data_IF_683727653726
#
_entry.id   IF_683727653726
#
_cell.length_a   1.000
_cell.length_b   1.000
_cell.length_c   1.000
_cell.angle_alpha   90.00
_cell.angle_beta   90.00
_cell.angle_gamma   90.00
#
_symmetry.space_group_name_H-M   'P 1'
#
loop_
_entity.id
_entity.type
_entity.pdbx_description
1 polymer ?
2 non-polymer ?
3 non-polymer ?
4 non-polymer ?
5 non-polymer ?
6 water ?
#
# COMPACT_ATOMS: atom_id res chain seq x y z
N UNK A 12 2.01 -16.30 -20.90
CA UNK A 12 2.39 -14.89 -20.90
C UNK A 12 1.16 -14.04 -20.59
N UNK A 13 1.31 -12.99 -19.80
CA UNK A 13 0.11 -12.36 -19.27
C UNK A 13 -0.07 -11.04 -20.02
N UNK A 14 -1.30 -10.60 -20.26
CA UNK A 14 -1.52 -9.32 -20.94
C UNK A 14 -1.52 -8.12 -19.97
N UNK A 15 -0.76 -7.07 -20.27
CA UNK A 15 -0.82 -5.87 -19.42
C UNK A 15 -2.24 -5.32 -19.19
N UNK A 16 -2.54 -5.01 -17.94
CA UNK A 16 -3.82 -4.50 -17.51
C UNK A 16 -4.05 -3.07 -17.96
N UNK A 17 -2.99 -2.38 -18.37
CA UNK A 17 -3.12 -0.99 -18.83
C UNK A 17 -3.33 -0.91 -20.35
N UNK A 18 -2.49 -1.60 -21.11
CA UNK A 18 -2.42 -1.39 -22.54
C UNK A 18 -2.62 -2.67 -23.34
N UNK A 19 -2.67 -3.83 -22.71
CA UNK A 19 -2.70 -5.11 -23.40
C UNK A 19 -1.38 -5.66 -23.94
N UNK A 20 -0.28 -4.96 -23.74
CA UNK A 20 1.06 -5.37 -24.18
C UNK A 20 1.53 -6.62 -23.46
N UNK A 21 2.66 -7.18 -23.87
CA UNK A 21 3.11 -8.38 -23.16
C UNK A 21 3.93 -8.05 -21.93
N UNK A 22 3.68 -8.81 -20.87
CA UNK A 22 4.33 -8.57 -19.58
C UNK A 22 5.44 -9.58 -19.37
N UNK A 23 6.66 -9.13 -19.18
CA UNK A 23 7.75 -10.06 -18.91
C UNK A 23 8.09 -10.15 -17.42
N UNK A 24 8.05 -11.37 -16.87
CA UNK A 24 8.32 -11.58 -15.45
C UNK A 24 9.78 -11.36 -15.09
N UNK A 25 10.01 -10.82 -13.90
CA UNK A 25 11.37 -10.68 -13.43
C UNK A 25 11.56 -11.16 -12.01
N UNK A 26 10.50 -11.50 -11.30
CA UNK A 26 10.64 -11.88 -9.90
C UNK A 26 9.56 -12.89 -9.57
N UNK A 27 9.87 -14.05 -8.97
CA UNK A 27 8.85 -15.03 -8.63
C UNK A 27 8.99 -15.25 -7.13
N UNK A 28 7.97 -14.81 -6.39
CA UNK A 28 7.93 -14.97 -4.96
C UNK A 28 7.13 -16.19 -4.48
N UNK A 29 6.73 -17.07 -5.40
CA UNK A 29 6.31 -18.39 -4.99
C UNK A 29 4.84 -18.34 -4.60
N UNK A 30 4.36 -19.42 -4.01
CA UNK A 30 2.99 -19.56 -3.49
C UNK A 30 2.83 -18.68 -2.25
N UNK A 31 1.74 -17.92 -2.19
CA UNK A 31 1.47 -17.00 -1.09
C UNK A 31 -0.01 -17.10 -0.73
N UNK A 32 -0.31 -16.83 0.54
CA UNK A 32 -1.69 -16.76 1.00
C UNK A 32 -2.25 -15.35 0.80
N UNK A 33 -3.54 -15.18 1.09
CA UNK A 33 -4.04 -13.82 1.15
C UNK A 33 -3.38 -13.11 2.31
N UNK A 34 -2.95 -11.87 2.06
CA UNK A 34 -2.10 -11.18 3.06
C UNK A 34 -2.86 -10.66 4.27
N UNK A 35 -4.17 -10.43 4.09
CA UNK A 35 -4.92 -9.80 5.15
C UNK A 35 -5.95 -10.75 5.74
N UNK A 36 -5.75 -12.04 5.58
CA UNK A 36 -6.58 -13.00 6.31
C UNK A 36 -5.86 -13.50 7.56
N UNK A 37 -6.38 -13.21 8.76
CA UNK A 37 -5.83 -13.61 10.08
C UNK A 37 -6.75 -14.61 10.79
N UNK A 38 -6.37 -15.88 10.82
CA UNK A 38 -7.26 -17.00 11.19
C UNK A 38 -7.17 -17.12 12.71
N UNK A 39 -8.28 -17.52 13.34
CA UNK A 39 -8.21 -17.97 14.72
C UNK A 39 -7.35 -19.23 14.84
N UNK A 40 -6.66 -19.42 15.96
CA UNK A 40 -5.75 -20.57 16.13
C UNK A 40 -6.40 -21.93 15.82
N UNK A 41 -7.69 -22.07 16.07
CA UNK A 41 -8.40 -23.34 15.95
C UNK A 41 -8.93 -23.61 14.54
N UNK A 42 -8.84 -22.63 13.64
CA UNK A 42 -9.38 -22.80 12.30
C UNK A 42 -8.68 -23.86 11.47
N UNK A 43 -9.40 -24.55 10.60
CA UNK A 43 -8.71 -25.41 9.66
C UNK A 43 -7.56 -24.67 9.00
N UNK A 44 -6.40 -25.33 8.91
CA UNK A 44 -5.29 -24.86 8.09
C UNK A 44 -5.58 -25.17 6.63
N UNK A 45 -6.53 -24.44 6.05
CA UNK A 45 -6.65 -24.35 4.59
C UNK A 45 -6.65 -22.86 4.26
N UNK A 46 -5.78 -22.42 3.37
CA UNK A 46 -5.92 -21.05 2.91
C UNK A 46 -5.98 -21.00 1.40
N UNK A 47 -6.64 -19.98 0.84
CA UNK A 47 -6.48 -19.64 -0.57
C UNK A 47 -5.02 -19.30 -0.80
N UNK A 48 -4.45 -19.90 -1.84
CA UNK A 48 -3.15 -19.46 -2.31
C UNK A 48 -3.15 -19.15 -3.79
N UNK A 49 -2.12 -18.41 -4.19
CA UNK A 49 -1.94 -17.97 -5.57
C UNK A 49 -0.44 -17.83 -5.82
N UNK A 50 -0.03 -17.65 -7.07
CA UNK A 50 1.40 -17.51 -7.33
C UNK A 50 1.74 -16.02 -7.39
N UNK A 51 2.62 -15.52 -6.53
CA UNK A 51 2.93 -14.08 -6.53
C UNK A 51 4.18 -13.94 -7.38
N UNK A 52 4.08 -13.26 -8.51
CA UNK A 52 5.21 -12.97 -9.39
C UNK A 52 4.98 -11.60 -10.00
N UNK A 53 6.07 -10.95 -10.42
CA UNK A 53 5.98 -9.55 -10.87
C UNK A 53 6.67 -9.45 -12.23
N UNK A 54 6.05 -8.64 -13.07
CA UNK A 54 6.58 -8.45 -14.43
C UNK A 54 6.44 -7.01 -14.88
N UNK A 55 6.99 -6.73 -16.06
CA UNK A 55 7.00 -5.38 -16.57
C UNK A 55 6.40 -5.42 -17.97
N UNK A 56 5.47 -4.50 -18.32
CA UNK A 56 4.88 -4.58 -19.65
C UNK A 56 5.92 -4.08 -20.66
N UNK A 57 5.99 -4.70 -21.83
CA UNK A 57 6.93 -4.24 -22.86
C UNK A 57 6.55 -2.94 -23.58
N UNK A 58 5.28 -2.56 -23.56
CA UNK A 58 4.87 -1.42 -24.37
C UNK A 58 4.77 -0.15 -23.54
N UNK A 59 4.28 -0.26 -22.30
CA UNK A 59 4.06 0.90 -21.46
C UNK A 59 4.87 0.96 -20.16
N UNK A 60 5.61 -0.13 -19.93
CA UNK A 60 6.58 -0.19 -18.85
C UNK A 60 5.91 -0.29 -17.49
N UNK A 61 4.61 -0.57 -17.43
CA UNK A 61 3.93 -0.75 -16.14
C UNK A 61 4.37 -2.05 -15.48
N UNK A 62 4.89 -1.93 -14.26
CA UNK A 62 5.30 -3.08 -13.48
C UNK A 62 4.08 -3.56 -12.68
N UNK A 63 3.79 -4.86 -12.75
CA UNK A 63 2.54 -5.40 -12.26
C UNK A 63 2.65 -6.88 -11.96
N UNK A 64 1.72 -7.39 -11.15
CA UNK A 64 1.72 -8.82 -10.85
C UNK A 64 1.24 -9.63 -12.06
N UNK A 65 1.56 -10.93 -12.03
CA UNK A 65 1.17 -11.77 -13.18
C UNK A 65 -0.09 -12.61 -12.88
N UNK A 66 -0.58 -12.61 -11.64
CA UNK A 66 -1.81 -13.30 -11.28
C UNK A 66 -2.65 -12.30 -10.46
N UNK A 67 -3.89 -12.05 -10.86
CA UNK A 67 -4.82 -11.30 -10.01
C UNK A 67 -5.53 -12.20 -8.98
N UNK A 68 -5.59 -11.78 -7.72
CA UNK A 68 -6.54 -12.35 -6.78
C UNK A 68 -7.90 -11.64 -6.95
N UNK A 69 -9.00 -12.39 -6.94
CA UNK A 69 -10.28 -11.71 -7.13
C UNK A 69 -10.57 -10.72 -6.00
N UNK A 70 -11.08 -9.55 -6.35
CA UNK A 70 -11.23 -8.45 -5.39
C UNK A 70 -12.02 -8.83 -4.14
N UNK A 71 -13.02 -9.68 -4.28
CA UNK A 71 -13.92 -10.02 -3.17
C UNK A 71 -13.25 -10.94 -2.19
N UNK A 72 -12.15 -11.55 -2.61
CA UNK A 72 -11.44 -12.37 -1.65
C UNK A 72 -10.60 -11.48 -0.76
N UNK A 73 -10.22 -10.29 -1.22
CA UNK A 73 -9.36 -9.41 -0.44
C UNK A 73 -10.12 -8.35 0.36
N UNK A 74 -11.17 -7.81 -0.26
CA UNK A 74 -11.87 -6.64 0.24
C UNK A 74 -13.32 -7.06 0.45
N UNK A 75 -13.73 -6.93 1.71
CA UNK A 75 -14.96 -7.54 2.19
C UNK A 75 -15.18 -7.10 3.63
N UNK A 76 -16.23 -7.67 4.20
CA UNK A 76 -16.72 -7.27 5.51
C UNK A 76 -15.68 -7.20 6.59
N UNK A 77 -14.78 -8.18 6.56
CA UNK A 77 -13.79 -8.28 7.63
C UNK A 77 -12.39 -7.86 7.24
N UNK A 78 -12.23 -7.16 6.12
CA UNK A 78 -10.93 -6.56 5.88
C UNK A 78 -10.37 -5.85 7.11
N UNK A 79 -9.14 -6.16 7.53
CA UNK A 79 -8.73 -5.76 8.86
C UNK A 79 -7.86 -4.52 8.95
N UNK A 80 -7.51 -3.90 7.83
CA UNK A 80 -6.56 -2.79 7.97
C UNK A 80 -7.26 -1.51 8.39
N UNK A 81 -6.81 -0.88 9.47
CA UNK A 81 -7.40 0.38 9.93
C UNK A 81 -6.39 1.50 9.72
N UNK A 82 -6.65 2.37 8.74
CA UNK A 82 -5.72 3.43 8.36
C UNK A 82 -5.32 4.26 9.58
N UNK A 83 -6.31 4.50 10.44
CA UNK A 83 -6.13 5.46 11.54
C UNK A 83 -5.27 4.88 12.65
N UNK A 84 -4.76 3.66 12.51
CA UNK A 84 -3.80 3.15 13.49
C UNK A 84 -2.46 3.84 13.58
N UNK A 85 -2.17 4.72 12.62
CA UNK A 85 -0.88 5.42 12.60
C UNK A 85 -1.09 6.91 12.83
N UNK A 86 -0.41 7.48 13.83
CA UNK A 86 -0.55 8.92 14.09
C UNK A 86 0.09 9.72 12.96
N UNK A 87 1.20 9.23 12.41
CA UNK A 87 1.85 9.88 11.27
C UNK A 87 0.86 9.93 10.11
N UNK A 88 0.18 8.82 9.84
CA UNK A 88 -0.65 8.85 8.64
C UNK A 88 -1.87 9.71 8.95
N UNK A 89 -2.38 9.71 10.18
CA UNK A 89 -3.49 10.67 10.47
C UNK A 89 -3.14 12.11 10.16
N UNK A 90 -1.93 12.52 10.55
CA UNK A 90 -1.51 13.90 10.32
C UNK A 90 -1.30 14.12 8.82
N UNK A 91 -0.68 13.15 8.17
CA UNK A 91 -0.41 13.22 6.73
C UNK A 91 -1.71 13.47 5.99
N UNK A 92 -2.76 12.73 6.31
CA UNK A 92 -3.96 12.86 5.49
C UNK A 92 -4.78 14.09 5.89
N UNK A 93 -4.83 14.44 7.18
CA UNK A 93 -5.43 15.73 7.51
C UNK A 93 -4.75 16.91 6.81
N UNK A 94 -3.43 16.93 6.66
CA UNK A 94 -2.77 18.02 5.95
C UNK A 94 -3.08 18.03 4.47
N UNK A 95 -3.11 16.85 3.84
CA UNK A 95 -3.55 16.73 2.45
C UNK A 95 -4.98 17.25 2.29
N UNK A 96 -5.91 16.85 3.17
CA UNK A 96 -7.24 17.40 3.08
C UNK A 96 -7.27 18.92 3.19
N UNK A 97 -6.51 19.48 4.14
CA UNK A 97 -6.51 20.95 4.26
C UNK A 97 -6.03 21.60 2.98
N UNK A 98 -5.02 20.96 2.39
CA UNK A 98 -4.43 21.47 1.15
C UNK A 98 -5.46 21.45 0.03
N UNK A 99 -6.24 20.38 -0.12
CA UNK A 99 -7.29 20.39 -1.14
C UNK A 99 -8.33 21.48 -0.85
N UNK A 100 -8.61 21.69 0.43
CA UNK A 100 -9.66 22.62 0.83
C UNK A 100 -9.23 24.03 0.45
N UNK A 101 -7.93 24.30 0.49
CA UNK A 101 -7.39 25.64 0.19
C UNK A 101 -7.18 25.83 -1.30
N UNK A 102 -7.14 24.75 -2.09
CA UNK A 102 -6.77 24.85 -3.49
C UNK A 102 -7.92 24.44 -4.41
N UNK A 103 -8.19 23.14 -4.50
CA UNK A 103 -9.11 22.63 -5.51
C UNK A 103 -10.58 22.63 -5.10
N UNK A 104 -10.88 22.87 -3.82
CA UNK A 104 -12.25 22.77 -3.34
C UNK A 104 -12.73 24.15 -2.87
N UNK A 105 -12.22 25.20 -3.49
CA UNK A 105 -12.70 26.53 -3.08
C UNK A 105 -13.94 27.06 -3.79
N UNK A 106 -14.47 26.36 -4.77
CA UNK A 106 -15.74 26.80 -5.35
C UNK A 106 -16.95 26.95 -4.42
N UNK A 107 -18.09 27.33 -4.99
CA UNK A 107 -19.38 27.54 -4.33
C UNK A 107 -20.02 26.24 -3.85
N UNK A 108 -19.78 25.16 -4.59
CA UNK A 108 -20.37 23.89 -4.20
C UNK A 108 -19.43 22.77 -4.63
N UNK A 109 -18.27 22.68 -3.98
CA UNK A 109 -17.30 21.67 -4.40
C UNK A 109 -17.66 20.24 -3.96
N UNK A 110 -17.04 19.25 -4.57
CA UNK A 110 -17.34 17.86 -4.24
C UNK A 110 -16.05 17.07 -4.38
N UNK A 111 -15.71 16.28 -3.35
CA UNK A 111 -14.53 15.43 -3.44
C UNK A 111 -14.94 13.98 -3.19
N UNK A 112 -14.45 13.10 -4.06
CA UNK A 112 -14.71 11.68 -3.90
C UNK A 112 -13.39 10.98 -3.54
N UNK A 113 -13.43 10.14 -2.50
CA UNK A 113 -12.24 9.38 -2.18
C UNK A 113 -12.48 7.90 -2.47
N UNK A 114 -11.58 7.31 -3.27
CA UNK A 114 -11.54 5.87 -3.51
C UNK A 114 -10.69 5.21 -2.44
N UNK A 115 -11.32 4.35 -1.65
CA UNK A 115 -10.61 3.60 -0.61
C UNK A 115 -10.51 4.38 0.68
N UNK A 116 -11.63 5.00 1.10
CA UNK A 116 -11.57 5.89 2.27
C UNK A 116 -11.27 5.18 3.57
N UNK A 117 -11.43 3.86 3.61
CA UNK A 117 -11.15 3.10 4.84
C UNK A 117 -11.95 3.68 6.01
N UNK A 118 -11.32 3.81 7.19
CA UNK A 118 -11.97 4.31 8.41
C UNK A 118 -12.21 5.82 8.40
N UNK A 119 -11.98 6.49 7.29
CA UNK A 119 -12.35 7.91 7.29
C UNK A 119 -11.18 8.83 7.58
N UNK A 120 -9.95 8.31 7.56
CA UNK A 120 -8.74 9.02 7.94
C UNK A 120 -8.52 10.36 7.22
N UNK A 121 -8.84 10.38 5.93
CA UNK A 121 -8.73 11.63 5.19
C UNK A 121 -10.05 12.37 5.18
N UNK A 122 -11.17 11.72 4.85
CA UNK A 122 -12.43 12.44 4.70
C UNK A 122 -12.99 13.09 5.97
N UNK A 123 -12.57 12.66 7.15
CA UNK A 123 -13.08 13.36 8.32
C UNK A 123 -12.76 14.86 8.23
N UNK A 124 -11.61 15.25 7.69
CA UNK A 124 -11.25 16.66 7.69
C UNK A 124 -12.15 17.35 6.67
N UNK A 125 -12.53 16.68 5.59
CA UNK A 125 -13.42 17.30 4.62
C UNK A 125 -14.80 17.48 5.23
N UNK A 126 -15.30 16.45 5.92
CA UNK A 126 -16.59 16.48 6.60
C UNK A 126 -16.64 17.60 7.65
N UNK A 127 -15.54 17.75 8.38
CA UNK A 127 -15.45 18.83 9.37
C UNK A 127 -15.37 20.22 8.74
N UNK A 128 -15.01 20.34 7.46
CA UNK A 128 -15.09 21.63 6.80
C UNK A 128 -16.44 21.89 6.15
N UNK A 129 -17.38 20.96 6.27
CA UNK A 129 -18.73 21.15 5.70
C UNK A 129 -18.81 20.96 4.19
N UNK A 130 -17.80 20.29 3.62
CA UNK A 130 -17.73 20.10 2.18
C UNK A 130 -18.39 18.82 1.71
N UNK A 131 -19.14 18.88 0.59
CA UNK A 131 -19.83 17.70 0.07
C UNK A 131 -18.77 16.68 -0.35
N UNK A 132 -18.98 15.42 0.03
CA UNK A 132 -17.96 14.38 -0.24
C UNK A 132 -18.59 12.98 -0.33
N UNK A 133 -17.83 12.03 -0.86
CA UNK A 133 -18.29 10.64 -0.80
C UNK A 133 -17.05 9.76 -0.81
N UNK A 134 -17.01 8.89 0.17
CA UNK A 134 -16.01 7.82 0.15
C UNK A 134 -16.54 6.53 -0.44
N UNK A 135 -15.73 5.90 -1.29
CA UNK A 135 -16.02 4.52 -1.69
C UNK A 135 -15.10 3.62 -0.87
N UNK A 136 -15.74 2.68 -0.19
CA UNK A 136 -14.98 1.74 0.62
C UNK A 136 -15.75 0.41 0.55
N UNK A 137 -15.26 -0.54 -0.26
CA UNK A 137 -16.01 -1.82 -0.36
C UNK A 137 -15.90 -2.74 0.84
N UNK A 138 -15.04 -2.42 1.82
CA UNK A 138 -14.84 -3.25 2.99
C UNK A 138 -15.72 -2.68 4.09
N UNK A 139 -16.84 -3.34 4.34
CA UNK A 139 -17.92 -2.72 5.08
C UNK A 139 -17.57 -2.44 6.53
N UNK A 140 -16.71 -3.23 7.14
CA UNK A 140 -16.42 -3.03 8.55
C UNK A 140 -15.69 -1.71 8.80
N UNK A 141 -14.67 -1.44 7.98
CA UNK A 141 -14.01 -0.13 8.06
C UNK A 141 -14.88 1.00 7.49
N UNK A 142 -15.68 0.77 6.44
CA UNK A 142 -16.68 1.75 6.00
C UNK A 142 -17.53 2.25 7.16
N UNK A 143 -17.93 1.33 8.03
CA UNK A 143 -18.81 1.73 9.13
C UNK A 143 -18.05 2.61 10.13
N UNK A 144 -16.77 2.37 10.40
CA UNK A 144 -15.95 3.30 11.18
C UNK A 144 -15.99 4.72 10.63
N UNK A 145 -15.96 4.84 9.30
CA UNK A 145 -15.91 6.18 8.74
C UNK A 145 -17.31 6.79 8.90
N UNK A 146 -18.35 5.99 8.69
CA UNK A 146 -19.71 6.54 8.79
C UNK A 146 -19.99 7.00 10.21
N UNK A 147 -19.38 6.36 11.20
CA UNK A 147 -19.61 6.79 12.60
C UNK A 147 -19.00 8.15 12.87
N UNK A 148 -18.03 8.56 12.08
CA UNK A 148 -17.53 9.94 12.06
C UNK A 148 -18.40 10.98 11.35
N UNK A 149 -19.55 10.57 10.81
CA UNK A 149 -20.35 11.47 9.98
C UNK A 149 -19.96 11.58 8.52
N UNK A 150 -19.05 10.71 8.08
CA UNK A 150 -18.61 10.72 6.68
C UNK A 150 -19.61 9.96 5.82
N UNK A 151 -19.93 10.47 4.64
CA UNK A 151 -20.75 9.76 3.67
C UNK A 151 -19.92 8.74 2.89
N UNK A 152 -20.32 7.48 2.99
CA UNK A 152 -19.59 6.39 2.34
C UNK A 152 -20.56 5.49 1.57
N UNK A 153 -20.15 5.00 0.40
CA UNK A 153 -20.82 3.88 -0.26
C UNK A 153 -19.93 2.66 -0.09
N UNK A 154 -20.52 1.55 0.35
CA UNK A 154 -19.81 0.29 0.44
C UNK A 154 -19.81 -0.39 -0.93
N UNK A 155 -18.93 0.09 -1.79
CA UNK A 155 -18.94 -0.30 -3.20
C UNK A 155 -17.50 -0.15 -3.64
N UNK A 156 -17.08 -0.97 -4.60
CA UNK A 156 -15.85 -0.68 -5.36
C UNK A 156 -16.12 0.49 -6.28
N UNK A 157 -15.17 1.41 -6.41
CA UNK A 157 -15.18 2.41 -7.46
C UNK A 157 -14.75 1.71 -8.73
N UNK A 158 -15.54 1.92 -9.80
CA UNK A 158 -15.28 1.33 -11.12
C UNK A 158 -16.18 2.13 -12.03
N UNK A 159 -16.15 1.86 -13.34
CA UNK A 159 -16.94 2.68 -14.26
C UNK A 159 -18.40 2.87 -13.82
N UNK A 160 -19.11 1.77 -13.58
CA UNK A 160 -20.54 1.86 -13.34
C UNK A 160 -20.88 2.61 -12.04
N UNK A 161 -20.08 2.44 -11.00
CA UNK A 161 -20.47 3.05 -9.74
C UNK A 161 -20.11 4.53 -9.82
N UNK A 162 -19.05 4.84 -10.55
CA UNK A 162 -18.77 6.24 -10.84
C UNK A 162 -19.90 6.85 -11.67
N UNK A 163 -20.41 6.10 -12.65
CA UNK A 163 -21.51 6.63 -13.47
C UNK A 163 -22.67 6.98 -12.55
N UNK A 164 -22.93 6.12 -11.58
CA UNK A 164 -24.07 6.30 -10.71
C UNK A 164 -23.86 7.53 -9.87
N UNK A 165 -22.63 7.76 -9.38
CA UNK A 165 -22.45 8.95 -8.56
C UNK A 165 -22.56 10.22 -9.40
N UNK A 166 -22.13 10.20 -10.66
CA UNK A 166 -22.18 11.42 -11.49
C UNK A 166 -23.67 11.73 -11.69
N UNK A 167 -24.48 10.69 -11.89
CA UNK A 167 -25.89 10.89 -12.18
C UNK A 167 -26.65 11.58 -11.04
N UNK A 168 -26.38 11.18 -9.81
CA UNK A 168 -27.09 11.68 -8.64
C UNK A 168 -26.39 12.83 -7.93
N UNK A 169 -25.06 12.91 -8.05
CA UNK A 169 -24.31 13.87 -7.25
C UNK A 169 -23.65 14.96 -8.09
N UNK A 170 -23.56 14.76 -9.40
CA UNK A 170 -22.82 15.72 -10.21
C UNK A 170 -21.31 15.50 -10.21
N UNK A 171 -20.57 16.37 -10.93
CA UNK A 171 -19.13 16.17 -11.16
C UNK A 171 -18.34 16.40 -9.88
N UNK A 172 -17.28 15.63 -9.70
CA UNK A 172 -16.34 15.85 -8.60
C UNK A 172 -15.16 16.73 -9.01
N UNK A 173 -14.85 17.71 -8.18
CA UNK A 173 -13.69 18.58 -8.38
C UNK A 173 -12.35 17.86 -8.11
N UNK A 174 -12.39 16.88 -7.22
CA UNK A 174 -11.19 16.06 -6.92
C UNK A 174 -11.68 14.65 -6.69
N UNK A 175 -10.97 13.69 -7.29
CA UNK A 175 -11.07 12.28 -6.93
C UNK A 175 -9.68 11.93 -6.42
N UNK A 176 -9.62 11.34 -5.22
CA UNK A 176 -8.36 11.08 -4.55
C UNK A 176 -8.33 9.59 -4.19
N UNK A 177 -7.15 8.98 -4.29
CA UNK A 177 -6.94 7.59 -3.85
C UNK A 177 -5.57 7.50 -3.22
N UNK A 178 -5.50 6.99 -1.98
CA UNK A 178 -4.18 6.76 -1.38
C UNK A 178 -4.00 5.27 -1.09
N UNK A 179 -2.89 4.66 -1.47
CA UNK A 179 -2.71 3.23 -1.22
C UNK A 179 -3.90 2.40 -1.65
N UNK A 180 -4.44 2.74 -2.78
CA UNK A 180 -5.68 2.09 -3.24
C UNK A 180 -5.61 1.86 -4.75
N UNK A 181 -5.22 2.86 -5.53
CA UNK A 181 -5.14 2.60 -6.96
C UNK A 181 -4.22 1.47 -7.35
N UNK A 182 -3.06 1.39 -6.68
CA UNK A 182 -2.21 0.22 -6.92
C UNK A 182 -2.80 -1.14 -6.57
N UNK A 183 -3.91 -1.17 -5.83
CA UNK A 183 -4.60 -2.40 -5.37
C UNK A 183 -5.57 -2.91 -6.43
N UNK A 184 -5.77 -2.12 -7.47
CA UNK A 184 -6.86 -2.30 -8.41
C UNK A 184 -6.41 -2.68 -9.82
N UNK A 185 -6.48 -3.98 -10.15
CA UNK A 185 -6.02 -4.31 -11.51
C UNK A 185 -6.85 -3.74 -12.64
N UNK A 186 -8.14 -3.50 -12.39
CA UNK A 186 -9.06 -2.97 -13.40
C UNK A 186 -8.98 -1.46 -13.47
N UNK A 187 -7.73 -1.00 -13.54
CA UNK A 187 -7.45 0.44 -13.60
C UNK A 187 -8.07 1.09 -14.83
N UNK A 188 -8.23 0.40 -15.95
CA UNK A 188 -8.94 1.01 -17.08
C UNK A 188 -10.36 1.38 -16.71
N UNK A 189 -11.06 0.48 -16.01
CA UNK A 189 -12.42 0.77 -15.54
C UNK A 189 -12.42 1.95 -14.57
N UNK A 190 -11.50 1.95 -13.61
CA UNK A 190 -11.38 3.12 -12.75
C UNK A 190 -11.18 4.41 -13.51
N UNK A 191 -10.29 4.41 -14.49
CA UNK A 191 -10.04 5.62 -15.28
C UNK A 191 -11.26 6.05 -16.09
N UNK A 192 -12.02 5.07 -16.58
CA UNK A 192 -13.24 5.43 -17.29
C UNK A 192 -14.25 6.05 -16.32
N UNK A 193 -14.32 5.54 -15.09
CA UNK A 193 -15.13 6.15 -14.04
C UNK A 193 -14.68 7.55 -13.68
N UNK A 194 -13.37 7.75 -13.59
CA UNK A 194 -12.86 9.10 -13.37
C UNK A 194 -13.27 10.01 -14.54
N UNK A 195 -13.17 9.54 -15.78
CA UNK A 195 -13.59 10.32 -16.94
C UNK A 195 -15.05 10.71 -16.78
N UNK A 196 -15.89 9.75 -16.37
CA UNK A 196 -17.31 10.02 -16.23
C UNK A 196 -17.59 11.05 -15.14
N UNK A 197 -16.80 10.98 -14.06
CA UNK A 197 -17.20 11.65 -12.82
C UNK A 197 -16.46 12.97 -12.58
N UNK A 198 -15.26 13.10 -13.14
CA UNK A 198 -14.43 14.24 -12.79
C UNK A 198 -14.89 15.51 -13.51
N UNK A 199 -14.85 16.66 -12.83
CA UNK A 199 -15.18 17.94 -13.47
C UNK A 199 -14.15 18.18 -14.56
N UNK A 200 -14.51 19.03 -15.54
CA UNK A 200 -13.58 19.22 -16.65
C UNK A 200 -12.28 19.85 -16.17
N UNK A 201 -12.34 20.71 -15.16
CA UNK A 201 -11.18 21.34 -14.52
C UNK A 201 -10.78 20.66 -13.21
N UNK A 202 -11.17 19.40 -13.05
CA UNK A 202 -10.76 18.69 -11.83
C UNK A 202 -9.43 17.97 -11.92
N UNK A 203 -9.07 17.41 -10.78
CA UNK A 203 -7.91 16.52 -10.72
C UNK A 203 -8.18 15.16 -10.11
N UNK A 204 -7.49 14.16 -10.63
CA UNK A 204 -7.52 12.79 -10.06
C UNK A 204 -6.11 12.64 -9.46
N UNK A 205 -6.05 12.51 -8.13
CA UNK A 205 -4.75 12.54 -7.49
C UNK A 205 -4.65 11.20 -6.75
N UNK A 206 -3.54 10.50 -6.93
CA UNK A 206 -3.37 9.27 -6.16
C UNK A 206 -1.92 9.09 -5.70
N UNK A 207 -1.73 8.45 -4.55
CA UNK A 207 -0.36 8.26 -4.07
C UNK A 207 -0.27 6.77 -3.71
N UNK A 208 0.85 6.18 -4.11
CA UNK A 208 1.09 4.76 -3.87
C UNK A 208 2.58 4.46 -3.77
N UNK A 209 2.95 3.26 -3.31
CA UNK A 209 4.38 2.92 -3.22
C UNK A 209 5.09 3.06 -4.57
N UNK A 210 6.27 3.67 -4.51
CA UNK A 210 6.98 4.07 -5.72
C UNK A 210 8.03 3.05 -6.14
N UNK A 211 8.01 2.70 -7.44
CA UNK A 211 8.94 1.71 -7.97
C UNK A 211 10.38 2.16 -7.64
N UNK A 212 10.69 3.44 -7.75
CA UNK A 212 12.06 3.92 -7.50
C UNK A 212 12.55 3.58 -6.11
N UNK A 213 11.70 3.75 -5.11
CA UNK A 213 12.07 3.45 -3.74
C UNK A 213 12.14 1.96 -3.48
N UNK A 214 11.26 1.18 -4.10
CA UNK A 214 11.27 -0.28 -3.90
C UNK A 214 12.59 -0.86 -4.43
N UNK A 215 13.02 -0.43 -5.61
CA UNK A 215 14.27 -0.86 -6.20
C UNK A 215 15.44 -0.36 -5.35
N UNK A 216 15.33 0.88 -4.85
CA UNK A 216 16.49 1.43 -4.13
C UNK A 216 16.67 0.73 -2.80
N UNK A 217 15.56 0.36 -2.19
CA UNK A 217 15.59 -0.16 -0.81
C UNK A 217 15.42 -1.68 -0.81
N UNK A 218 15.30 -2.27 -1.99
CA UNK A 218 14.96 -3.69 -2.14
C UNK A 218 13.78 -4.06 -1.26
N UNK A 219 12.78 -3.19 -1.21
CA UNK A 219 11.68 -3.46 -0.27
C UNK A 219 10.61 -4.33 -0.91
N UNK A 220 10.98 -5.59 -1.10
CA UNK A 220 10.13 -6.52 -1.86
C UNK A 220 8.83 -6.86 -1.10
N UNK A 221 8.77 -6.54 0.18
CA UNK A 221 7.55 -6.86 0.95
C UNK A 221 6.40 -5.94 0.53
N UNK A 222 6.70 -4.84 -0.18
CA UNK A 222 5.71 -4.06 -0.88
C UNK A 222 5.04 -4.82 -2.03
N UNK A 223 5.48 -6.03 -2.33
CA UNK A 223 4.81 -6.89 -3.33
C UNK A 223 4.01 -7.96 -2.59
N UNK A 224 2.69 -7.93 -2.76
CA UNK A 224 1.75 -8.89 -2.15
C UNK A 224 0.41 -8.80 -2.88
N UNK A 225 -0.55 -9.64 -2.53
CA UNK A 225 -1.76 -9.78 -3.33
C UNK A 225 -2.44 -8.43 -3.66
N UNK A 226 -2.50 -7.59 -2.63
CA UNK A 226 -3.20 -6.30 -2.72
C UNK A 226 -2.42 -5.22 -3.47
N UNK A 227 -1.13 -5.47 -3.73
CA UNK A 227 -0.39 -4.47 -4.49
C UNK A 227 -0.15 -5.00 -5.89
N UNK A 228 -1.13 -4.75 -6.74
CA UNK A 228 -1.06 -5.19 -8.12
C UNK A 228 -0.05 -4.44 -8.98
N UNK A 229 0.03 -3.12 -8.79
CA UNK A 229 0.87 -2.23 -9.59
C UNK A 229 1.99 -1.65 -8.76
N UNK A 230 3.19 -1.54 -9.33
CA UNK A 230 4.25 -0.74 -8.70
C UNK A 230 4.49 0.48 -9.60
N UNK A 231 3.74 1.56 -9.40
CA UNK A 231 3.78 2.71 -10.30
C UNK A 231 5.13 3.42 -10.30
N UNK A 232 5.42 3.99 -11.47
CA UNK A 232 6.50 4.95 -11.65
C UNK A 232 5.95 6.16 -12.43
N UNK A 233 6.74 7.22 -12.46
CA UNK A 233 6.27 8.36 -13.23
C UNK A 233 6.18 7.97 -14.70
N UNK A 234 7.14 7.16 -15.13
CA UNK A 234 7.13 6.74 -16.53
C UNK A 234 5.88 5.96 -16.93
N UNK A 235 5.55 4.96 -16.14
CA UNK A 235 4.32 4.19 -16.40
C UNK A 235 3.01 4.96 -16.16
N UNK A 236 2.98 5.76 -15.11
CA UNK A 236 1.79 6.56 -14.86
C UNK A 236 1.62 7.56 -16.01
N UNK A 237 2.71 8.17 -16.49
CA UNK A 237 2.52 9.09 -17.61
C UNK A 237 1.89 8.39 -18.80
N UNK A 238 2.37 7.18 -19.13
CA UNK A 238 1.79 6.44 -20.24
C UNK A 238 0.35 6.04 -20.00
N UNK A 239 0.06 5.64 -18.77
CA UNK A 239 -1.30 5.22 -18.41
C UNK A 239 -2.29 6.36 -18.54
N UNK A 240 -1.90 7.52 -18.02
CA UNK A 240 -2.72 8.72 -18.13
C UNK A 240 -2.98 8.95 -19.62
N UNK A 241 -1.90 9.03 -20.39
CA UNK A 241 -2.01 9.46 -21.78
C UNK A 241 -2.92 8.49 -22.54
N UNK A 242 -2.76 7.19 -22.31
CA UNK A 242 -3.47 6.19 -23.11
C UNK A 242 -4.94 6.12 -22.74
N UNK A 243 -5.30 6.82 -21.67
CA UNK A 243 -6.66 6.78 -21.15
C UNK A 243 -7.35 8.14 -21.15
N UNK A 244 -6.75 9.15 -21.80
CA UNK A 244 -7.32 10.50 -21.90
C UNK A 244 -6.86 11.63 -20.99
N UNK A 245 -5.88 11.36 -20.13
CA UNK A 245 -5.54 12.29 -19.06
C UNK A 245 -4.09 12.68 -19.23
N UNK A 246 -3.56 13.47 -18.29
CA UNK A 246 -2.19 13.91 -18.46
C UNK A 246 -1.61 14.02 -17.06
N UNK A 247 -0.42 13.47 -16.90
CA UNK A 247 0.32 13.63 -15.65
C UNK A 247 0.81 15.06 -15.57
N UNK A 248 0.31 15.82 -14.60
CA UNK A 248 0.63 17.23 -14.45
C UNK A 248 1.38 17.62 -13.18
N UNK A 249 1.48 16.75 -12.18
CA UNK A 249 2.33 17.00 -11.04
C UNK A 249 2.74 15.63 -10.50
N UNK A 250 3.85 15.64 -9.78
CA UNK A 250 4.31 14.48 -9.01
C UNK A 250 4.97 15.03 -7.77
N UNK A 251 4.87 14.27 -6.69
CA UNK A 251 5.50 14.70 -5.48
C UNK A 251 5.91 13.44 -4.72
N UNK A 252 7.17 13.40 -4.29
CA UNK A 252 7.69 12.24 -3.60
C UNK A 252 7.34 12.41 -2.14
N UNK A 253 6.96 11.30 -1.50
CA UNK A 253 6.51 11.30 -0.10
C UNK A 253 7.22 10.19 0.67
N UNK A 254 7.58 10.47 1.94
CA UNK A 254 8.28 9.47 2.80
C UNK A 254 7.43 8.33 3.32
N UNK A 255 6.12 8.53 3.36
CA UNK A 255 5.23 7.58 4.00
C UNK A 255 5.33 6.25 3.23
N UNK A 256 5.00 5.20 3.98
CA UNK A 256 4.92 3.87 3.42
C UNK A 256 6.15 3.34 2.71
N UNK A 257 7.32 3.75 3.20
CA UNK A 257 8.57 3.30 2.57
C UNK A 257 9.02 4.06 1.34
N UNK A 258 8.27 5.11 1.01
CA UNK A 258 8.54 5.90 -0.20
C UNK A 258 7.44 5.84 -1.26
N UNK A 259 6.76 6.95 -1.53
CA UNK A 259 5.67 6.95 -2.48
C UNK A 259 5.82 8.12 -3.42
N UNK A 260 5.01 8.11 -4.46
CA UNK A 260 4.86 9.32 -5.26
C UNK A 260 3.38 9.60 -5.28
N UNK A 261 3.06 10.89 -5.16
CA UNK A 261 1.69 11.33 -5.38
C UNK A 261 1.64 11.90 -6.78
N UNK A 262 0.75 11.36 -7.60
CA UNK A 262 0.62 11.73 -9.02
C UNK A 262 -0.70 12.52 -9.12
N UNK A 263 -0.64 13.63 -9.85
CA UNK A 263 -1.82 14.41 -10.18
C UNK A 263 -2.14 14.31 -11.66
N UNK A 264 -3.32 13.79 -11.96
CA UNK A 264 -3.79 13.72 -13.33
C UNK A 264 -4.89 14.74 -13.63
N UNK A 265 -4.77 15.33 -14.81
CA UNK A 265 -5.83 16.23 -15.27
C UNK A 265 -6.25 15.87 -16.68
N UNK A 266 -7.41 16.38 -17.08
CA UNK A 266 -7.78 16.23 -18.49
C UNK A 266 -6.71 16.79 -19.41
N UNK A 267 -6.48 16.15 -20.55
CA UNK A 267 -5.31 16.47 -21.35
C UNK A 267 -5.28 17.92 -21.83
N UNK A 268 -4.14 18.60 -21.68
CA UNK A 268 -4.03 20.01 -22.08
C UNK A 268 -4.70 21.06 -21.23
N UNK A 269 -5.44 20.60 -20.22
CA UNK A 269 -6.07 21.56 -19.33
C UNK A 269 -5.17 22.30 -18.35
N UNK A 270 -4.07 21.64 -17.99
CA UNK A 270 -3.12 22.30 -17.11
C UNK A 270 -1.73 22.01 -17.67
N UNK A 271 -0.75 22.84 -17.32
CA UNK A 271 0.61 22.60 -17.78
C UNK A 271 1.42 21.81 -16.75
N UNK A 272 2.02 20.69 -17.16
CA UNK A 272 2.74 19.90 -16.18
C UNK A 272 3.82 20.69 -15.47
N UNK A 273 3.99 20.49 -14.16
CA UNK A 273 5.01 21.18 -13.37
C UNK A 273 6.34 20.69 -13.88
N UNK A 274 7.40 21.45 -13.59
CA UNK A 274 8.73 20.99 -13.98
C UNK A 274 9.09 19.66 -13.33
N UNK A 275 8.47 19.43 -12.18
CA UNK A 275 8.72 18.20 -11.41
C UNK A 275 8.43 16.97 -12.24
N UNK A 276 7.48 17.04 -13.17
CA UNK A 276 7.16 15.81 -13.87
C UNK A 276 8.28 15.42 -14.83
N UNK A 277 8.66 16.37 -15.68
CA UNK A 277 9.79 16.09 -16.56
C UNK A 277 11.06 15.73 -15.79
N UNK A 278 11.31 16.39 -14.68
CA UNK A 278 12.50 16.08 -13.86
C UNK A 278 12.53 14.65 -13.33
N UNK A 279 11.41 14.20 -12.77
CA UNK A 279 11.38 12.80 -12.35
C UNK A 279 11.43 11.80 -13.50
N UNK A 280 10.76 12.12 -14.61
CA UNK A 280 10.89 11.25 -15.78
C UNK A 280 12.35 11.12 -16.19
N UNK A 281 13.05 12.24 -16.22
CA UNK A 281 14.45 12.24 -16.64
C UNK A 281 15.32 11.45 -15.66
N UNK A 282 15.00 11.53 -14.38
CA UNK A 282 15.78 10.77 -13.40
C UNK A 282 15.56 9.25 -13.54
N UNK A 283 14.32 8.83 -13.81
CA UNK A 283 14.02 7.40 -13.97
C UNK A 283 14.76 6.86 -15.19
N UNK A 284 14.73 7.63 -16.27
CA UNK A 284 15.40 7.26 -17.50
C UNK A 284 16.92 7.26 -17.28
N UNK A 285 17.47 8.22 -16.54
CA UNK A 285 18.90 8.19 -16.25
C UNK A 285 19.36 6.98 -15.44
N UNK A 286 18.58 6.60 -14.43
CA UNK A 286 18.91 5.50 -13.55
C UNK A 286 18.41 4.18 -14.16
N UNK A 287 17.81 4.21 -15.35
CA UNK A 287 17.29 3.01 -16.00
C UNK A 287 16.35 2.20 -15.08
N UNK A 288 15.52 2.91 -14.33
CA UNK A 288 14.61 2.35 -13.35
C UNK A 288 13.77 1.18 -13.83
N UNK A 289 13.23 1.32 -15.04
CA UNK A 289 12.27 0.35 -15.54
C UNK A 289 12.90 -0.63 -16.54
N UNK A 290 14.21 -0.56 -16.72
CA UNK A 290 14.90 -1.48 -17.60
C UNK A 290 14.86 -2.88 -16.97
N UNK A 291 14.60 -3.89 -17.81
CA UNK A 291 14.54 -5.25 -17.32
C UNK A 291 15.81 -5.66 -16.58
N UNK A 292 16.97 -5.21 -17.01
CA UNK A 292 18.16 -5.55 -16.23
C UNK A 292 18.16 -4.98 -14.82
N UNK A 293 17.62 -3.78 -14.65
CA UNK A 293 17.57 -3.14 -13.33
C UNK A 293 16.62 -3.95 -12.46
N UNK A 294 15.51 -4.33 -13.08
CA UNK A 294 14.45 -4.99 -12.32
C UNK A 294 14.93 -6.40 -11.95
N UNK A 295 15.69 -7.05 -12.84
CA UNK A 295 16.25 -8.35 -12.44
C UNK A 295 17.35 -8.26 -11.42
N UNK A 296 18.13 -7.18 -11.42
CA UNK A 296 19.13 -6.96 -10.37
C UNK A 296 18.42 -6.87 -8.99
N UNK A 297 17.31 -6.13 -8.97
CA UNK A 297 16.49 -6.01 -7.75
C UNK A 297 16.09 -7.41 -7.32
N UNK A 298 15.57 -8.23 -8.24
CA UNK A 298 15.15 -9.59 -7.98
C UNK A 298 16.31 -10.39 -7.38
N UNK A 299 17.54 -10.19 -7.88
CA UNK A 299 18.67 -10.90 -7.29
C UNK A 299 18.92 -10.44 -5.86
N UNK A 300 18.79 -9.15 -5.58
CA UNK A 300 18.99 -8.64 -4.22
C UNK A 300 17.90 -9.14 -3.28
N UNK A 301 16.70 -9.40 -3.80
CA UNK A 301 15.61 -9.90 -2.96
C UNK A 301 16.01 -11.27 -2.44
N UNK A 302 16.56 -12.08 -3.34
CA UNK A 302 17.04 -13.39 -2.89
C UNK A 302 18.17 -13.25 -1.86
N UNK A 303 19.07 -12.31 -2.08
CA UNK A 303 20.16 -12.12 -1.10
C UNK A 303 19.59 -11.76 0.27
N UNK A 304 18.64 -10.84 0.32
CA UNK A 304 17.97 -10.51 1.59
C UNK A 304 17.29 -11.71 2.24
N UNK A 305 16.55 -12.53 1.51
CA UNK A 305 15.97 -13.75 2.08
C UNK A 305 17.08 -14.54 2.74
N UNK A 306 18.16 -14.77 2.00
CA UNK A 306 19.12 -15.75 2.50
C UNK A 306 19.81 -15.17 3.73
N UNK A 307 20.06 -13.87 3.74
CA UNK A 307 20.72 -13.31 4.94
C UNK A 307 19.74 -13.22 6.11
N UNK A 308 18.45 -12.99 5.86
CA UNK A 308 17.52 -12.85 6.99
C UNK A 308 17.32 -14.24 7.63
N UNK A 309 17.16 -15.29 6.84
CA UNK A 309 16.98 -16.63 7.40
C UNK A 309 18.28 -17.02 8.08
N UNK A 310 19.42 -16.71 7.50
CA UNK A 310 20.62 -17.14 8.20
C UNK A 310 20.68 -16.47 9.56
N UNK A 311 20.35 -15.18 9.62
CA UNK A 311 20.39 -14.52 10.94
C UNK A 311 19.42 -15.10 11.96
N UNK A 312 18.19 -15.29 11.48
CA UNK A 312 17.14 -15.79 12.39
C UNK A 312 17.58 -17.15 12.95
N UNK A 313 18.18 -17.99 12.12
CA UNK A 313 18.55 -19.32 12.58
C UNK A 313 19.74 -19.19 13.53
N UNK A 314 20.67 -18.28 13.25
CA UNK A 314 21.80 -18.08 14.16
C UNK A 314 21.29 -17.63 15.53
N UNK A 315 20.32 -16.71 15.53
CA UNK A 315 19.80 -16.16 16.79
C UNK A 315 19.19 -17.30 17.59
N UNK A 316 18.46 -18.18 16.92
CA UNK A 316 17.91 -19.32 17.67
C UNK A 316 19.04 -20.22 18.21
N UNK A 317 20.09 -20.41 17.43
CA UNK A 317 21.13 -21.36 17.87
C UNK A 317 21.86 -20.71 19.04
N UNK A 318 21.82 -19.39 19.15
CA UNK A 318 22.55 -18.74 20.23
C UNK A 318 21.65 -18.45 21.42
N UNK A 319 20.43 -18.96 21.38
CA UNK A 319 19.44 -18.92 22.46
C UNK A 319 18.89 -17.53 22.67
N UNK A 320 18.78 -16.76 21.60
CA UNK A 320 18.20 -15.41 21.74
C UNK A 320 16.76 -15.41 21.25
N UNK A 321 15.89 -14.70 21.96
CA UNK A 321 14.47 -14.73 21.64
C UNK A 321 14.18 -13.69 20.58
N UNK A 322 13.25 -14.01 19.68
CA UNK A 322 12.90 -13.12 18.58
C UNK A 322 11.38 -13.04 18.41
N UNK A 323 10.84 -11.84 18.28
CA UNK A 323 9.43 -11.68 17.94
C UNK A 323 9.36 -10.77 16.72
N UNK A 324 8.16 -10.52 16.21
CA UNK A 324 7.99 -9.52 15.16
C UNK A 324 7.13 -8.40 15.70
N UNK A 325 7.24 -7.27 15.02
CA UNK A 325 6.47 -6.09 15.35
C UNK A 325 5.76 -5.52 14.13
N UNK A 326 4.42 -5.55 14.14
CA UNK A 326 3.58 -5.00 13.09
C UNK A 326 3.09 -6.13 12.21
N UNK A 327 1.83 -6.52 12.35
CA UNK A 327 1.22 -7.51 11.44
C UNK A 327 0.76 -6.87 10.13
N UNK A 328 1.71 -6.29 9.41
CA UNK A 328 1.43 -5.68 8.11
C UNK A 328 0.97 -6.76 7.13
N UNK A 329 0.19 -6.33 6.16
CA UNK A 329 -0.06 -7.16 4.98
C UNK A 329 1.26 -7.56 4.27
N UNK A 330 2.18 -6.59 4.23
CA UNK A 330 3.50 -6.80 3.63
C UNK A 330 4.20 -8.03 4.19
N UNK A 331 4.05 -8.21 5.50
CA UNK A 331 4.83 -9.26 6.15
C UNK A 331 4.48 -10.66 5.65
N UNK A 332 3.28 -10.85 5.09
CA UNK A 332 2.92 -12.14 4.53
C UNK A 332 3.95 -12.55 3.48
N UNK A 333 4.44 -11.59 2.71
CA UNK A 333 5.42 -11.93 1.71
C UNK A 333 6.76 -12.36 2.30
N UNK A 334 7.16 -11.64 3.34
CA UNK A 334 8.41 -11.98 4.01
C UNK A 334 8.33 -13.35 4.64
N UNK A 335 7.27 -13.61 5.41
CA UNK A 335 7.33 -14.86 6.17
C UNK A 335 7.12 -16.05 5.24
N UNK A 336 6.28 -15.94 4.21
CA UNK A 336 6.06 -17.06 3.28
C UNK A 336 7.18 -17.21 2.25
N UNK A 337 7.73 -16.13 1.69
CA UNK A 337 8.88 -16.30 0.79
C UNK A 337 10.07 -16.82 1.58
N UNK A 338 10.32 -16.33 2.79
CA UNK A 338 11.52 -16.74 3.49
C UNK A 338 11.35 -18.03 4.29
N UNK A 339 10.11 -18.45 4.53
CA UNK A 339 9.83 -19.64 5.33
C UNK A 339 10.06 -19.37 6.81
N UNK A 340 9.57 -18.23 7.29
CA UNK A 340 9.72 -17.88 8.69
C UNK A 340 8.41 -18.15 9.41
N UNK A 341 8.44 -18.99 10.43
CA UNK A 341 7.26 -19.24 11.24
C UNK A 341 7.55 -19.16 12.73
N UNK A 342 6.64 -19.70 13.54
CA UNK A 342 6.74 -19.43 14.97
C UNK A 342 7.95 -20.05 15.64
N UNK A 343 8.61 -21.01 14.99
CA UNK A 343 9.85 -21.52 15.57
C UNK A 343 11.01 -20.55 15.50
N UNK A 344 10.92 -19.53 14.65
CA UNK A 344 11.98 -18.51 14.56
C UNK A 344 11.53 -17.12 15.03
N UNK A 345 10.24 -16.83 14.93
CA UNK A 345 9.73 -15.55 15.42
C UNK A 345 8.44 -15.91 16.15
N UNK A 346 8.47 -15.80 17.46
CA UNK A 346 7.43 -16.49 18.22
C UNK A 346 6.06 -15.83 18.23
N UNK A 347 5.99 -14.51 18.10
CA UNK A 347 4.74 -13.75 18.11
C UNK A 347 4.97 -12.49 17.27
N UNK A 348 3.90 -11.90 16.75
CA UNK A 348 3.99 -10.58 16.16
C UNK A 348 3.03 -9.68 16.95
N UNK A 349 3.57 -8.53 17.35
CA UNK A 349 2.82 -7.55 18.15
C UNK A 349 2.14 -6.52 17.24
N UNK A 350 0.87 -6.22 17.49
CA UNK A 350 0.08 -5.36 16.60
C UNK A 350 -1.05 -4.65 17.32
N UNK A 351 -1.28 -3.38 16.98
CA UNK A 351 -2.30 -2.62 17.66
C UNK A 351 -3.71 -2.85 17.12
N UNK A 352 -3.91 -3.67 16.09
CA UNK A 352 -5.24 -3.80 15.48
C UNK A 352 -6.04 -4.89 16.20
N UNK A 353 -7.14 -4.52 16.88
CA UNK A 353 -7.90 -5.58 17.58
C UNK A 353 -8.28 -6.74 16.67
N UNK A 354 -8.72 -6.49 15.44
CA UNK A 354 -9.21 -7.56 14.59
C UNK A 354 -8.08 -8.54 14.23
N UNK A 355 -6.81 -8.20 14.47
CA UNK A 355 -5.70 -9.10 14.11
C UNK A 355 -5.22 -9.82 15.36
N UNK A 356 -5.56 -9.33 16.54
CA UNK A 356 -5.00 -9.90 17.76
C UNK A 356 -5.67 -11.22 18.12
N UNK A 357 -4.92 -12.10 18.76
CA UNK A 357 -5.40 -13.45 19.07
C UNK A 357 -5.80 -14.24 17.82
N UNK A 358 -5.05 -13.97 16.76
CA UNK A 358 -5.23 -14.67 15.50
C UNK A 358 -3.82 -15.08 15.08
N UNK A 359 -3.73 -15.76 13.93
CA UNK A 359 -2.46 -16.23 13.38
C UNK A 359 -2.16 -15.54 12.05
N UNK A 360 -0.89 -15.19 11.80
CA UNK A 360 -0.56 -14.57 10.53
C UNK A 360 -0.74 -15.52 9.34
N UNK A 361 -1.06 -14.97 8.17
CA UNK A 361 -1.39 -15.88 7.07
C UNK A 361 -0.20 -16.70 6.57
N UNK A 362 -0.48 -17.99 6.33
CA UNK A 362 0.53 -18.84 5.70
C UNK A 362 1.53 -19.33 6.74
N UNK A 363 2.15 -18.39 7.46
CA UNK A 363 3.21 -18.70 8.43
C UNK A 363 2.68 -19.06 9.81
N UNK A 364 1.49 -18.58 10.12
CA UNK A 364 0.75 -18.95 11.32
C UNK A 364 1.42 -18.46 12.61
N UNK A 365 2.09 -17.31 12.58
CA UNK A 365 2.67 -16.85 13.84
C UNK A 365 1.58 -16.14 14.65
N UNK A 366 1.49 -16.40 15.97
CA UNK A 366 0.44 -15.73 16.76
C UNK A 366 0.64 -14.22 16.81
N UNK A 367 -0.47 -13.51 16.66
CA UNK A 367 -0.49 -12.08 16.88
C UNK A 367 -1.06 -11.67 18.22
N UNK A 368 -0.32 -10.80 18.89
CA UNK A 368 -0.68 -10.38 20.24
C UNK A 368 -0.80 -8.86 20.29
N UNK A 369 -1.56 -8.26 21.22
CA UNK A 369 -1.64 -6.80 21.29
C UNK A 369 -0.28 -6.18 21.54
N UNK A 370 -0.06 -5.00 21.00
CA UNK A 370 1.21 -4.31 21.19
C UNK A 370 1.43 -4.04 22.67
N UNK A 371 0.35 -3.91 23.43
CA UNK A 371 0.48 -3.63 24.84
C UNK A 371 1.12 -4.81 25.54
N UNK A 372 1.14 -5.97 24.88
CA UNK A 372 1.84 -7.11 25.44
C UNK A 372 3.34 -7.20 25.21
N UNK A 373 3.91 -6.24 24.48
CA UNK A 373 5.35 -6.16 24.21
C UNK A 373 5.82 -5.22 25.31
N UNK A 374 6.34 -5.85 26.36
CA UNK A 374 6.61 -5.14 27.61
C UNK A 374 7.58 -6.00 28.42
N UNK A 375 8.10 -5.43 29.50
CA UNK A 375 9.09 -6.13 30.32
C UNK A 375 8.43 -7.36 30.93
N UNK A 376 9.06 -8.55 30.84
CA UNK A 376 10.38 -8.80 30.26
C UNK A 376 10.38 -8.88 28.74
N UNK A 377 11.21 -8.05 28.13
CA UNK A 377 11.24 -7.99 26.67
C UNK A 377 12.02 -9.14 26.04
N UNK A 378 11.68 -9.46 24.78
CA UNK A 378 12.50 -10.40 24.04
C UNK A 378 13.80 -9.71 23.66
N UNK A 379 14.78 -10.53 23.27
CA UNK A 379 16.07 -10.03 22.83
C UNK A 379 15.98 -9.24 21.53
N UNK A 380 15.13 -9.67 20.59
CA UNK A 380 15.04 -9.03 19.30
C UNK A 380 13.61 -8.94 18.81
N UNK A 381 13.35 -7.87 18.06
CA UNK A 381 12.07 -7.66 17.39
C UNK A 381 12.32 -7.42 15.91
N UNK A 382 11.81 -8.33 15.08
CA UNK A 382 11.85 -8.19 13.62
C UNK A 382 10.79 -7.18 13.20
N UNK A 383 11.27 -6.05 12.68
CA UNK A 383 10.39 -4.92 12.42
C UNK A 383 9.76 -5.02 11.04
N UNK A 384 8.59 -5.64 11.02
CA UNK A 384 7.82 -5.75 9.80
C UNK A 384 7.25 -4.38 9.49
N UNK A 385 6.78 -3.63 10.49
CA UNK A 385 6.29 -2.27 10.16
C UNK A 385 7.41 -1.24 10.08
N UNK A 386 8.39 -1.51 9.21
CA UNK A 386 9.61 -0.70 9.10
C UNK A 386 9.26 0.66 8.48
N UNK A 387 8.16 0.76 7.75
CA UNK A 387 7.72 2.03 7.19
C UNK A 387 7.18 2.92 8.32
N UNK A 388 6.91 2.34 9.49
CA UNK A 388 6.47 3.12 10.63
C UNK A 388 7.52 3.19 11.73
N UNK A 389 8.78 3.00 11.36
CA UNK A 389 9.83 2.86 12.36
C UNK A 389 9.85 3.99 13.37
N UNK A 390 9.86 5.24 12.92
CA UNK A 390 10.02 6.34 13.87
C UNK A 390 8.85 6.35 14.85
N UNK A 391 7.61 6.16 14.41
CA UNK A 391 6.44 6.23 15.27
C UNK A 391 6.45 5.09 16.28
N UNK A 392 6.81 3.91 15.81
CA UNK A 392 6.91 2.75 16.68
C UNK A 392 8.06 2.86 17.68
N UNK A 393 9.26 3.22 17.21
CA UNK A 393 10.37 3.24 18.15
C UNK A 393 10.15 4.36 19.17
N UNK A 394 9.50 5.46 18.78
CA UNK A 394 9.21 6.48 19.77
C UNK A 394 8.32 5.97 20.89
N UNK A 395 7.45 4.99 20.63
CA UNK A 395 6.53 4.50 21.65
C UNK A 395 7.20 3.33 22.37
N UNK A 396 8.30 2.83 21.86
CA UNK A 396 8.92 1.66 22.46
C UNK A 396 10.37 1.94 22.86
N UNK A 397 10.63 3.12 23.40
CA UNK A 397 11.96 3.40 23.93
C UNK A 397 12.37 2.48 25.07
N UNK A 398 11.47 2.04 25.94
CA UNK A 398 11.81 1.14 27.04
C UNK A 398 12.45 -0.17 26.57
N UNK A 399 11.92 -0.73 25.49
CA UNK A 399 12.44 -1.96 24.89
C UNK A 399 13.92 -1.79 24.57
N UNK A 400 14.28 -0.71 23.90
CA UNK A 400 15.66 -0.49 23.43
C UNK A 400 16.57 -0.10 24.59
N UNK A 401 16.05 0.68 25.53
CA UNK A 401 16.81 1.00 26.75
C UNK A 401 17.08 -0.28 27.54
N UNK A 402 16.17 -1.24 27.55
CA UNK A 402 16.42 -2.52 28.24
C UNK A 402 17.42 -3.42 27.52
N UNK A 403 17.88 -3.03 26.32
CA UNK A 403 18.86 -3.82 25.56
C UNK A 403 18.23 -4.61 24.41
N UNK A 404 16.92 -4.46 24.26
CA UNK A 404 16.23 -5.10 23.13
C UNK A 404 16.63 -4.41 21.85
N UNK A 405 16.79 -5.16 20.78
CA UNK A 405 17.22 -4.61 19.51
C UNK A 405 16.27 -4.93 18.37
N UNK A 406 16.22 -4.02 17.41
CA UNK A 406 15.42 -4.23 16.22
C UNK A 406 16.18 -4.99 15.13
N UNK A 407 15.52 -5.97 14.51
CA UNK A 407 16.01 -6.53 13.26
C UNK A 407 15.28 -5.87 12.09
N UNK A 408 16.02 -5.27 11.16
CA UNK A 408 15.42 -4.72 9.94
C UNK A 408 15.91 -5.50 8.73
N UNK A 409 15.11 -5.57 7.67
CA UNK A 409 15.52 -6.25 6.43
C UNK A 409 15.43 -5.28 5.26
N UNK A 410 15.21 -4.00 5.54
CA UNK A 410 15.12 -2.94 4.53
C UNK A 410 16.05 -1.81 5.03
N UNK A 411 17.04 -1.34 4.26
CA UNK A 411 17.29 -1.75 2.87
C UNK A 411 18.15 -3.02 2.76
N UNK A 412 18.62 -3.51 3.89
CA UNK A 412 19.59 -4.61 4.02
C UNK A 412 19.26 -5.18 5.40
N UNK A 413 19.63 -6.44 5.65
CA UNK A 413 19.44 -7.04 6.97
C UNK A 413 20.48 -6.41 7.90
N UNK A 414 19.99 -5.86 9.01
CA UNK A 414 20.90 -5.30 10.00
C UNK A 414 20.09 -5.22 11.31
N UNK A 415 20.83 -5.09 12.41
CA UNK A 415 20.33 -4.95 13.76
C UNK A 415 20.79 -3.62 14.35
N UNK A 416 19.89 -2.99 15.11
CA UNK A 416 20.21 -1.71 15.72
C UNK A 416 19.31 -1.38 16.90
#
# INVERSE_FOLDING_TARGET
GHMSHLADVSPPTACRVCGGGVQEFLDLGRQPLSDRFRKPDELDDEFTYRLAVGRCDSCEMVQLTEEVPRDLMFHEVYPYHSSGSSVMREHFAMLARDFLATELTGPDPFIVEIGCNDGIMLRTIQEAGVRHLGFEPSSGVAAKAREKGIRVRTDFFEKATADDVRRTEGPANVIYAANTLCHIPYVQSVLEGVDALLAPDGVFVFEDPYLGDIVAKTSFDQIYDEHFFLFSATSVQGMAQRCGFELVDVQRLPVHGGEVRYTLARQGSRTPSAAVAQLLAAEREQELSDMATLRAFAGNVVKIRDELTALLHRLRAEGRSVVGYGATAKSATVTNFCGIGPDLVHSVYDTTPDKQNRLTPGAHIPVRPASAFSDPYPDYALLFAWNHAEEIMAKEQEFHQAGGRWILYVPEVHIR
#
